data_IF_929770656586
#
_entry.id   IF_929770656586
#
_cell.length_a   1.000
_cell.length_b   1.000
_cell.length_c   1.000
_cell.angle_alpha   90.00
_cell.angle_beta   90.00
_cell.angle_gamma   90.00
#
_symmetry.space_group_name_H-M   'P 1'
#
loop_
_entity.id
_entity.type
_entity.pdbx_description
1 polymer ?
#
# COMPACT_ATOMS: atom_id res chain seq x y z
N UNK A 1 12.70 -2.80 -12.64
CA UNK A 1 12.38 -0.90 -11.97
C UNK A 1 12.22 -1.51 -11.00
N UNK A 2 12.85 -0.17 -9.61
CA UNK A 2 12.36 -0.19 -8.19
C UNK A 2 10.79 0.13 -8.17
N UNK A 3 10.47 -0.58 -7.28
CA UNK A 3 8.77 0.05 -7.44
C UNK A 3 8.60 1.31 -7.12
N UNK A 4 9.23 2.47 -6.42
CA UNK A 4 9.32 3.65 -6.65
C UNK A 4 9.48 4.82 -7.06
N UNK A 5 10.02 4.03 -8.47
CA UNK A 5 10.22 5.19 -9.84
C UNK A 5 8.90 4.16 -10.41
N UNK A 6 8.34 2.84 -10.35
CA UNK A 6 7.20 2.82 -10.96
C UNK A 6 6.34 3.18 -10.42
N UNK A 7 6.02 3.17 -9.26
CA UNK A 7 5.04 4.33 -8.40
C UNK A 7 4.90 5.97 -8.78
N UNK A 8 6.43 6.40 -9.41
CA UNK A 8 6.15 7.93 -10.00
C UNK A 8 6.02 7.78 -11.52
N UNK A 9 6.50 6.96 -12.36
CA UNK A 9 5.67 7.18 -13.67
C UNK A 9 4.16 7.01 -13.48
N UNK A 10 3.67 6.19 -12.97
CA UNK A 10 1.93 5.88 -12.75
C UNK A 10 1.09 7.14 -11.98
N UNK A 11 1.70 7.82 -10.84
CA UNK A 11 1.19 8.59 -10.58
C UNK A 11 1.76 10.00 -11.51
N UNK A 12 2.58 10.17 -12.20
CA UNK A 12 2.41 11.24 -13.34
C UNK A 12 1.30 11.33 -14.65
N UNK A 13 0.94 9.63 -14.66
CA UNK A 13 -0.45 9.23 -15.36
C UNK A 13 -1.78 9.71 -14.56
N UNK A 14 -1.87 8.76 -13.38
CA UNK A 14 -2.99 9.24 -12.34
C UNK A 14 -2.85 10.38 -12.26
N UNK A 15 -1.85 11.68 -12.31
CA UNK A 15 -2.32 12.90 -12.01
C UNK A 15 -3.57 12.98 -12.74
N UNK A 16 -3.11 13.47 -14.17
CA UNK A 16 -3.79 13.86 -15.26
C UNK A 16 -5.40 13.07 -15.59
N UNK A 17 -5.35 12.02 -14.59
CA UNK A 17 -7.06 11.06 -15.44
C UNK A 17 -7.03 11.52 -13.57
N UNK A 18 -6.99 12.05 -13.17
CA UNK A 18 -7.79 12.60 -11.85
C UNK A 18 -8.16 14.26 -11.87
N UNK A 19 -7.05 15.01 -12.52
CA UNK A 19 -7.69 16.11 -12.83
C UNK A 19 -9.16 16.40 -13.93
N UNK A 20 -8.20 15.47 -14.73
CA UNK A 20 -9.76 15.75 -15.92
C UNK A 20 -11.25 15.12 -14.89
N UNK A 21 -11.16 13.78 -14.23
CA UNK A 21 -12.56 13.45 -13.24
C UNK A 21 -12.69 14.45 -12.82
N UNK A 22 -11.91 15.25 -11.95
CA UNK A 22 -12.27 16.28 -10.84
C UNK A 22 -12.95 17.42 -11.85
N UNK A 23 -12.12 17.86 -13.15
CA UNK A 23 -13.04 19.23 -13.81
C UNK A 23 -14.37 18.55 -14.35
N UNK A 24 -14.73 17.71 -14.30
CA UNK A 24 -15.95 17.13 -15.13
C UNK A 24 -16.96 16.59 -13.80
N UNK A 25 -16.38 16.10 -12.84
CA UNK A 25 -17.81 15.07 -12.03
C UNK A 25 -17.73 15.34 -10.46
N UNK A 26 -16.02 16.57 -10.42
CA UNK A 26 -15.71 16.87 -8.49
C UNK A 26 -14.45 15.76 -8.10
N UNK A 27 -14.75 16.21 -7.20
CA UNK A 27 -13.15 16.06 -6.34
C UNK A 27 -13.78 14.58 -5.71
N UNK A 28 -15.29 14.53 -5.30
CA UNK A 28 -15.12 13.02 -4.46
C UNK A 28 -15.29 11.90 -5.77
N UNK A 29 -15.96 11.98 -7.23
CA UNK A 29 -15.83 10.98 -8.07
C UNK A 29 -14.73 10.39 -8.23
N UNK A 30 -13.65 11.79 -8.62
CA UNK A 30 -11.91 11.42 -8.93
C UNK A 30 -11.24 10.63 -8.06
N UNK A 31 -11.71 10.83 -6.98
CA UNK A 31 -10.75 10.26 -6.06
C UNK A 31 -11.65 8.96 -5.66
N UNK A 32 -12.99 8.70 -5.74
CA UNK A 32 -13.37 7.09 -5.82
C UNK A 32 -12.96 6.41 -6.80
N UNK A 33 -12.83 6.89 -8.38
CA UNK A 33 -12.29 6.25 -9.17
C UNK A 33 -10.94 6.22 -9.36
N UNK A 34 -9.99 7.03 -8.98
CA UNK A 34 -8.88 7.06 -8.42
C UNK A 34 -8.57 5.69 -7.94
N UNK A 35 -8.96 5.97 -6.84
CA UNK A 35 -9.14 4.81 -5.15
C UNK A 35 -9.45 3.69 -5.61
N UNK A 36 -10.52 2.88 -6.81
CA UNK A 36 -10.84 1.97 -7.18
C UNK A 36 -10.25 1.23 -8.45
N UNK A 37 -9.50 1.93 -9.10
CA UNK A 37 -8.22 1.69 -10.03
C UNK A 37 -7.33 1.42 -9.20
N UNK A 38 -6.78 2.07 -8.40
CA UNK A 38 -5.45 1.39 -7.58
C UNK A 38 -5.50 0.35 -6.61
N UNK A 39 -6.60 0.47 -6.16
CA UNK A 39 -7.20 -0.91 -4.89
C UNK A 39 -7.15 -2.06 -6.04
N UNK A 40 -7.87 -2.20 -6.99
CA UNK A 40 -7.67 -3.42 -8.12
C UNK A 40 -6.30 -3.80 -8.35
N UNK A 41 -5.45 -2.69 -9.11
CA UNK A 41 -4.47 -3.50 -9.16
C UNK A 41 -3.03 -3.72 -8.17
N UNK A 42 -3.91 -3.43 -7.00
CA UNK A 42 -3.06 -3.98 -5.78
C UNK A 42 -3.38 -5.02 -5.66
N UNK A 43 -4.69 -5.71 -5.27
CA UNK A 43 -5.13 -7.08 -5.13
C UNK A 43 -4.74 -8.18 -6.67
N UNK A 44 -4.30 -6.94 -7.54
CA UNK A 44 -4.22 -8.20 -9.06
C UNK A 44 -2.32 -8.44 -8.58
N UNK A 45 -1.68 -7.34 -8.29
CA UNK A 45 -0.53 -7.41 -7.85
C UNK A 45 -0.49 -8.73 -6.62
N UNK A 46 -1.26 -8.47 -5.60
CA UNK A 46 -1.09 -9.55 -4.35
C UNK A 46 -1.75 -10.74 -4.81
N UNK A 47 -2.07 -11.29 -5.69
CA UNK A 47 -2.52 -12.38 -6.52
C UNK A 47 -1.44 -12.74 -7.32
N UNK A 48 -0.52 -12.01 -7.98
CA UNK A 48 0.49 -12.08 -8.77
C UNK A 48 1.38 -13.10 -8.26
N UNK A 49 1.91 -12.46 -6.86
CA UNK A 49 2.69 -12.79 -5.95
C UNK A 49 2.74 -14.30 -5.68
N UNK A 50 1.35 -14.44 -4.91
CA UNK A 50 1.12 -15.25 -3.70
C UNK A 50 0.95 -16.54 -5.07
N UNK A 51 0.44 -16.66 -6.36
CA UNK A 51 0.52 -17.58 -7.55
C UNK A 51 1.51 -17.82 -8.15
N UNK A 52 2.63 -17.43 -7.83
CA UNK A 52 3.94 -17.26 -7.95
C UNK A 52 4.84 -18.29 -6.86
N UNK A 53 4.29 -18.32 -5.85
CA UNK A 53 4.14 -19.04 -4.81
C UNK A 53 3.92 -20.66 -4.59
N UNK A 54 2.80 -20.91 -5.55
CA UNK A 54 2.38 -21.91 -5.63
C UNK A 54 1.77 -22.89 -4.64
N UNK A 55 1.76 -21.72 -3.36
CA UNK A 55 0.82 -22.23 -2.09
C UNK A 55 0.13 -20.74 -1.03
N UNK A 56 -0.29 -21.02 -0.64
CA UNK A 56 -0.96 -19.81 0.36
C UNK A 56 0.13 -19.08 0.77
N UNK A 57 0.44 -18.03 0.94
CA UNK A 57 1.73 -17.51 1.64
C UNK A 57 1.41 -16.98 2.97
N UNK A 58 2.49 -17.08 4.18
CA UNK A 58 1.85 -16.65 5.05
C UNK A 58 2.72 -15.34 5.41
N UNK A 59 3.00 -14.39 7.30
CA UNK A 59 4.08 -13.85 7.12
C UNK A 59 5.07 -13.74 6.91
N UNK A 60 5.78 -14.96 7.27
CA UNK A 60 7.06 -15.08 6.58
C UNK A 60 7.60 -14.71 4.90
N UNK A 61 6.54 -15.21 4.24
CA UNK A 61 6.94 -15.15 2.74
C UNK A 61 6.48 -13.52 2.55
N UNK A 62 5.24 -13.04 3.13
CA UNK A 62 5.39 -11.92 2.96
C UNK A 62 6.24 -10.81 3.49
N UNK A 63 7.01 -11.29 4.85
CA UNK A 63 8.73 -10.06 5.12
C UNK A 63 9.48 -10.93 4.01
N UNK A 64 9.77 -12.16 3.41
CA UNK A 64 10.54 -11.95 2.26
C UNK A 64 10.23 -11.01 1.08
N UNK A 65 9.06 -11.00 1.09
CA UNK A 65 8.93 -9.95 -0.22
C UNK A 65 8.86 -7.90 0.09
N UNK A 66 9.21 -8.24 1.43
CA UNK A 66 9.38 -6.57 1.87
C UNK A 66 10.58 -5.71 1.21
N UNK A 67 11.04 -6.36 0.97
CA UNK A 67 12.06 -5.74 0.30
C UNK A 67 12.07 -4.68 -1.31
N UNK A 68 11.11 -5.36 -1.81
CA UNK A 68 10.06 -4.69 -2.98
C UNK A 68 9.88 -3.23 -2.74
N UNK A 69 9.27 -2.84 -1.79
CA UNK A 69 8.97 -1.75 -1.05
C UNK A 69 9.90 -0.80 -0.26
N UNK A 70 10.54 -1.42 0.51
CA UNK A 70 12.11 -0.76 1.02
C UNK A 70 13.20 -0.68 0.25
N UNK A 71 13.35 -1.07 -0.88
CA UNK A 71 14.52 -1.10 -1.96
C UNK A 71 14.80 0.30 -2.02
N UNK A 72 16.32 1.27 -2.26
CA UNK A 72 16.93 2.18 -1.99
C UNK A 72 16.55 3.06 -0.67
N UNK A 73 16.40 2.25 0.14
CA UNK A 73 16.04 2.78 1.56
C UNK A 73 14.92 3.93 1.43
N UNK A 74 13.83 3.74 0.94
CA UNK A 74 12.29 3.67 0.50
C UNK A 74 11.42 4.12 1.66
N UNK A 75 11.71 3.06 2.32
CA UNK A 75 11.04 3.00 3.80
C UNK A 75 11.93 2.76 4.98
N UNK A 76 12.00 3.69 6.20
CA UNK A 76 12.81 3.32 7.53
C UNK A 76 11.97 2.79 8.11
N UNK A 77 11.87 1.98 8.49
CA UNK A 77 10.96 0.24 9.86
C UNK A 77 11.80 0.21 10.63
N UNK A 78 10.71 0.52 11.68
CA UNK A 78 10.96 -0.13 13.21
C UNK A 78 10.38 -1.22 13.50
N UNK A 79 10.79 -2.40 13.46
CA UNK A 79 10.29 -3.48 13.55
C UNK A 79 10.06 -3.91 14.86
N UNK A 80 8.21 -4.48 15.24
CA UNK A 80 7.90 -4.87 16.68
C UNK A 80 7.83 -6.08 17.00
N UNK A 81 6.87 -6.84 16.02
CA UNK A 81 6.14 -8.16 16.01
C UNK A 81 6.86 -8.98 14.86
N UNK A 82 7.20 -10.00 14.28
CA UNK A 82 7.03 -10.78 13.19
C UNK A 82 7.24 -12.67 13.53
N UNK A 83 5.70 -13.05 13.62
CA UNK A 83 5.94 -14.17 13.63
C UNK A 83 4.22 -14.48 12.91
N UNK A 84 4.45 -16.60 12.95
CA UNK A 84 3.20 -16.90 12.20
C UNK A 84 2.18 -15.96 11.85
N UNK A 85 1.43 -15.72 13.04
CA UNK A 85 0.13 -14.97 13.33
C UNK A 85 0.18 -13.29 13.38
N UNK A 86 1.29 -12.49 13.19
CA UNK A 86 1.17 -11.35 12.96
C UNK A 86 3.08 -10.92 12.53
N UNK A 87 2.04 -9.39 11.56
CA UNK A 87 3.65 -9.07 11.56
C UNK A 87 3.34 -7.52 11.88
N UNK A 88 4.22 -6.89 12.45
CA UNK A 88 3.75 -5.17 13.08
C UNK A 88 5.00 -4.66 13.07
N UNK A 89 4.89 -3.48 12.09
CA UNK A 89 6.35 -2.65 12.64
C UNK A 89 5.50 -1.20 12.23
N UNK A 90 6.34 -0.01 12.49
CA UNK A 90 6.39 1.16 12.14
C UNK A 90 7.46 1.45 10.98
N UNK A 91 6.70 2.96 10.28
CA UNK A 91 7.21 3.49 9.19
C UNK A 91 7.47 4.97 9.82
N UNK A 92 8.73 4.98 10.09
CA UNK A 92 9.11 6.34 10.58
C UNK A 92 10.07 7.40 9.66
N UNK A 93 10.11 7.21 7.94
CA UNK A 93 10.03 7.90 6.76
C UNK A 93 10.19 7.31 6.00
N UNK A 94 9.00 7.79 4.92
CA UNK A 94 7.91 7.12 3.66
C UNK A 94 8.88 8.00 2.38
N UNK A 95 9.20 7.49 1.62
CA UNK A 95 10.00 8.68 0.56
C UNK A 95 8.83 8.48 -0.67
N UNK A 96 7.96 7.28 -0.55
CA UNK A 96 6.67 7.52 -1.28
C UNK A 96 5.98 9.29 -1.29
N UNK A 97 5.79 9.32 -0.04
CA UNK A 97 4.96 10.61 0.70
C UNK A 97 6.32 11.70 0.25
N UNK A 98 7.14 11.45 0.66
CA UNK A 98 7.77 12.82 0.20
C UNK A 98 8.33 12.91 -1.77
N UNK A 99 7.89 11.99 -2.02
CA UNK A 99 8.00 11.60 -3.75
C UNK A 99 6.65 12.07 -4.26
N UNK A 100 5.45 12.25 -3.64
CA UNK A 100 4.55 12.59 -3.83
C UNK A 100 4.14 14.11 -3.63
N UNK A 101 4.72 15.00 -2.56
CA UNK A 101 4.40 16.05 -1.89
C UNK A 101 5.34 16.62 -2.94
N UNK A 102 6.46 16.41 -3.16
CA UNK A 102 7.59 16.89 -4.57
C UNK A 102 6.86 16.81 -5.54
N UNK A 103 6.27 15.73 -6.47
CA UNK A 103 5.28 15.79 -7.55
C UNK A 103 3.83 17.19 -7.22
N UNK A 104 3.37 17.49 -6.64
CA UNK A 104 2.26 18.32 -6.25
C UNK A 104 1.38 17.58 -6.06
N UNK A 105 1.21 15.94 -5.65
CA UNK A 105 0.28 14.90 -5.51
C UNK A 105 0.20 14.53 -3.79
N UNK A 106 0.79 15.26 -2.86
CA UNK A 106 0.37 14.92 -1.35
C UNK A 106 -0.73 14.77 -1.01
N UNK A 107 -1.93 15.73 -1.74
CA UNK A 107 -3.22 15.79 -1.69
C UNK A 107 -4.09 14.77 -2.37
N UNK A 108 -3.41 13.81 -2.97
CA UNK A 108 -4.14 12.23 -3.30
C UNK A 108 -3.03 11.22 -3.33
N UNK A 109 -1.50 11.26 -2.47
CA UNK A 109 -0.97 10.23 -2.50
C UNK A 109 -1.41 9.23 -1.58
N UNK A 110 -2.44 9.45 -0.65
CA UNK A 110 -3.15 8.06 0.03
C UNK A 110 -3.90 7.29 -0.87
N UNK A 111 -4.60 7.48 -1.71
CA UNK A 111 -5.24 6.94 -2.89
C UNK A 111 -4.17 5.65 -3.49
N UNK A 112 -3.06 6.43 -4.07
CA UNK A 112 -1.46 6.11 -4.91
C UNK A 112 -0.66 5.12 -4.30
N UNK A 113 -0.67 5.11 -2.96
CA UNK A 113 0.88 3.95 -2.49
C UNK A 113 -0.39 3.39 -1.36
N UNK A 114 -0.99 4.39 -0.60
CA UNK A 114 -1.35 3.83 1.35
C UNK A 114 -2.43 2.94 1.17
N UNK A 115 -3.61 3.32 0.00
CA UNK A 115 -4.57 1.68 -0.16
C UNK A 115 -4.47 0.88 -0.47
N UNK A 116 -3.01 0.66 -1.27
CA UNK A 116 -2.68 -0.59 -1.74
C UNK A 116 -1.99 -1.59 -0.50
N UNK A 117 -1.76 -1.16 0.63
CA UNK A 117 -1.28 -1.88 1.24
C UNK A 117 -2.34 -2.60 2.20
N UNK A 118 -3.13 -2.66 2.17
CA UNK A 118 -4.36 -3.30 2.77
C UNK A 118 -4.72 -4.37 1.44
N UNK A 119 -4.98 -3.60 0.53
CA UNK A 119 -5.67 -3.94 -0.76
C UNK A 119 -5.05 -5.43 -1.25
N UNK A 120 -3.62 -5.44 -1.36
CA UNK A 120 -2.00 -5.58 -1.30
C UNK A 120 -2.54 -7.39 -0.86
N UNK A 121 -2.84 -7.35 -0.10
CA UNK A 121 -2.97 -8.65 1.16
C UNK A 121 -4.51 -9.06 1.09
N UNK A 122 -5.47 -8.53 0.58
CA UNK A 122 -6.71 -9.05 -0.02
C UNK A 122 -6.16 -10.13 -0.95
N UNK A 123 -5.29 -9.99 -2.08
CA UNK A 123 -5.08 -10.67 -2.95
C UNK A 123 -4.14 -11.52 -2.68
N UNK A 124 -2.66 -11.04 -1.69
CA UNK A 124 -1.67 -12.05 -1.23
C UNK A 124 -2.24 -13.38 -0.48
N UNK A 125 -3.46 -12.91 0.27
CA UNK A 125 -3.77 -14.16 1.46
C UNK A 125 -5.34 -13.29 1.68
N UNK A 126 -6.49 -14.14 1.65
CA UNK A 126 -7.58 -13.10 2.03
C UNK A 126 -7.60 -13.38 3.65
N UNK A 127 -7.06 -14.25 4.30
CA UNK A 127 -7.41 -13.94 5.39
C UNK A 127 -6.12 -13.34 6.10
N UNK A 128 -5.45 -12.10 5.74
CA UNK A 128 -4.65 -11.53 6.04
C UNK A 128 -5.11 -9.88 6.64
N UNK A 129 -4.97 -9.54 7.36
CA UNK A 129 -6.09 -7.81 7.39
C UNK A 129 -5.17 -6.85 8.32
N UNK A 130 -4.93 -5.93 7.49
CA UNK A 130 -4.46 -4.81 8.08
C UNK A 130 -5.26 -3.80 8.92
N UNK A 131 -4.37 -3.76 10.04
CA UNK A 131 -4.65 -2.32 11.10
C UNK A 131 -3.99 -1.41 11.09
N UNK A 132 -4.20 -0.07 10.56
CA UNK A 132 -3.38 1.03 10.61
C UNK A 132 -4.17 2.45 10.94
N UNK A 133 -3.81 2.91 11.94
CA UNK A 133 -4.39 4.06 12.63
C UNK A 133 -3.31 5.63 12.54
N UNK A 134 -2.10 5.36 12.16
CA UNK A 134 -1.29 6.34 11.55
C UNK A 134 -0.93 6.31 10.36
N UNK A 135 -1.08 7.35 9.40
CA UNK A 135 -0.27 7.12 8.62
C UNK A 135 0.42 9.20 7.94
N UNK A 136 1.93 8.33 7.50
CA UNK A 136 2.59 9.49 7.25
C UNK A 136 1.81 10.25 6.36
N UNK A 137 1.38 10.01 4.94
CA UNK A 137 0.56 10.52 4.01
C UNK A 137 -0.69 11.43 4.32
N UNK A 138 -1.54 10.98 5.08
CA UNK A 138 -2.32 11.62 5.73
C UNK A 138 -1.78 12.68 7.28
N UNK A 139 -1.08 12.88 7.13
CA UNK A 139 -0.28 14.07 8.29
C UNK A 139 0.84 13.44 9.74
N UNK A 140 0.64 12.29 10.12
CA UNK A 140 1.02 11.64 11.08
C UNK A 140 2.53 10.95 10.85
N UNK A 141 3.14 11.40 12.25
CA UNK A 141 4.67 11.26 12.44
C UNK A 141 5.04 9.71 12.20
N UNK A 142 4.28 9.09 11.57
CA UNK A 142 4.49 7.74 11.30
C UNK A 142 3.33 6.82 10.47
N UNK A 143 3.65 5.72 9.94
CA UNK A 143 2.69 4.60 9.92
C UNK A 143 2.80 3.49 10.69
N UNK A 144 1.57 3.02 11.48
CA UNK A 144 1.84 2.01 12.34
C UNK A 144 1.16 0.87 11.52
N UNK A 145 1.26 0.14 10.99
CA UNK A 145 1.23 -1.12 9.82
C UNK A 145 1.45 -2.18 11.33
N UNK A 146 -0.16 -2.66 11.67
CA UNK A 146 -0.80 -4.24 12.10
C UNK A 146 -1.05 -5.52 11.48
N UNK A 147 -0.35 -5.95 11.07
CA UNK A 147 -1.05 -7.12 9.71
C UNK A 147 -0.90 -8.09 10.85
N UNK A 148 -1.98 -8.83 10.83
CA UNK A 148 -2.75 -10.20 11.51
C UNK A 148 -3.62 -11.15 10.85
N UNK A 149 -3.56 -12.43 11.03
CA UNK A 149 -4.36 -13.18 10.24
C UNK A 149 -5.90 -13.25 10.97
N UNK A 150 -6.82 -13.46 10.53
CA UNK A 150 -8.60 -13.46 10.67
C UNK A 150 -7.86 -15.22 11.93
N UNK A 151 -8.91 -14.58 12.88
CA UNK A 151 -9.08 -15.96 13.30
C UNK A 151 -10.67 -16.66 12.27
N UNK A 152 -10.29 -18.32 12.59
CA UNK A 152 -10.99 -18.80 11.79
C UNK A 152 -12.34 -19.39 12.79
N UNK A 153 -12.87 -18.07 13.83
CA UNK A 153 -13.33 -18.28 14.70
C UNK A 153 -14.86 -17.39 14.77
N UNK A 154 -15.45 -17.70 13.64
CA UNK A 154 -16.45 -17.05 13.76
C UNK A 154 -17.91 -17.71 13.16
N UNK A 155 -18.40 -18.48 13.88
CA UNK A 155 -19.69 -18.78 13.93
C UNK A 155 -20.12 -18.28 15.23
#
# INVERSE_FOLDING_TARGET
>A
MPILQRRRIEAQLLKHVYETIERRSGTEEARAVVGEAVSRAAIEHGKALADDLGREPGFEDFRAIMPLWTKGDALKIDMIAADETKLEFDVKRCLYAEMYKEMGLGHIGDLLSCNRDGDFCIGYNPKMELSRTQTIMKGADRCNFRYSMKNEKGD
#
